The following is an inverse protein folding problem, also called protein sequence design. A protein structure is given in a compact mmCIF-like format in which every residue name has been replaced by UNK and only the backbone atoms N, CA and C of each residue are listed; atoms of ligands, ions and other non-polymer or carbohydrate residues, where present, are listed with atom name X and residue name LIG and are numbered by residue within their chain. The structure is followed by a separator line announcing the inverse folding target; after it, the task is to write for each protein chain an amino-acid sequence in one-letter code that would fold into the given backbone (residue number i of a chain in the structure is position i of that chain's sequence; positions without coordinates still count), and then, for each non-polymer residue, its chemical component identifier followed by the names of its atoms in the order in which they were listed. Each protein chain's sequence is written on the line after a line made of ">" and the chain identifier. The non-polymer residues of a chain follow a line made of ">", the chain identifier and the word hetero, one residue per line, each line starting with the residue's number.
data_IF_091684150157
#
_entry.id   IF_091684150157
#
_cell.length_a   1.000
_cell.length_b   1.000
_cell.length_c   1.000
_cell.angle_alpha   90.00
_cell.angle_beta   90.00
_cell.angle_gamma   90.00
#
_symmetry.space_group_name_H-M   'P 1'
#
loop_
_entity.id
_entity.type
_entity.pdbx_description
1 polymer ?
#
# COMPACT_ATOMS: atom_id res chain seq x y z
N UNK A 1 27.02 -36.00 -65.31
CA UNK A 1 25.43 -36.14 -63.92
C UNK A 1 25.15 -35.10 -62.70
N UNK A 2 24.19 -34.99 -62.66
CA UNK A 2 23.52 -33.71 -61.26
C UNK A 2 22.51 -34.39 -60.86
N UNK A 3 22.40 -34.89 -59.57
CA UNK A 3 21.14 -35.34 -59.17
C UNK A 3 20.35 -34.05 -58.77
N UNK A 4 19.12 -34.33 -58.47
CA UNK A 4 18.52 -32.90 -58.17
C UNK A 4 18.08 -33.84 -56.87
N UNK A 5 18.59 -33.41 -55.72
CA UNK A 5 17.89 -33.01 -53.92
C UNK A 5 16.94 -32.87 -53.93
N UNK A 6 15.86 -33.90 -53.93
CA UNK A 6 14.00 -33.00 -53.53
C UNK A 6 13.99 -32.78 -51.84
N UNK A 7 13.69 -31.40 -51.97
CA UNK A 7 13.69 -30.68 -50.82
C UNK A 7 12.02 -31.46 -50.36
N UNK A 8 12.00 -31.79 -48.88
CA UNK A 8 10.53 -32.32 -48.64
C UNK A 8 10.21 -30.71 -47.89
N UNK A 9 8.78 -30.68 -48.79
CA UNK A 9 8.15 -29.83 -48.46
C UNK A 9 7.20 -30.13 -47.32
N UNK A 10 7.67 -29.70 -45.95
CA UNK A 10 6.87 -30.09 -44.64
C UNK A 10 5.68 -28.97 -44.60
N UNK A 11 4.47 -29.87 -44.73
CA UNK A 11 3.08 -29.14 -44.68
C UNK A 11 2.83 -28.71 -43.69
N UNK A 12 2.74 -27.55 -43.48
CA UNK A 12 1.77 -26.71 -42.59
C UNK A 12 1.03 -26.84 -42.38
N UNK A 13 0.57 -27.80 -40.82
CA UNK A 13 -0.70 -27.90 -40.62
C UNK A 13 -0.78 -26.42 -40.14
N UNK A 14 -1.41 -25.34 -40.23
CA UNK A 14 -2.19 -24.23 -40.19
C UNK A 14 -3.44 -24.20 -39.97
N UNK A 15 -4.11 -23.86 -38.72
CA UNK A 15 -5.52 -23.29 -37.93
C UNK A 15 -6.49 -23.51 -38.65
N UNK A 16 -7.53 -24.50 -38.24
CA UNK A 16 -8.94 -24.47 -38.56
C UNK A 16 -9.66 -23.51 -37.74
N UNK A 17 -10.76 -22.98 -38.26
CA UNK A 17 -11.50 -22.03 -37.87
C UNK A 17 -12.53 -22.87 -36.40
N UNK A 18 -12.91 -23.95 -36.73
CA UNK A 18 -13.06 -24.53 -35.15
C UNK A 18 -11.85 -24.20 -34.36
N UNK A 19 -10.85 -24.55 -34.35
CA UNK A 19 -9.96 -24.66 -33.25
C UNK A 19 -9.72 -23.22 -32.50
N UNK A 20 -9.98 -21.85 -33.25
CA UNK A 20 -10.21 -21.01 -32.88
C UNK A 20 -11.40 -21.07 -32.16
N UNK A 21 -12.57 -21.55 -32.56
CA UNK A 21 -13.50 -21.69 -31.81
C UNK A 21 -14.10 -22.19 -30.05
N UNK A 22 -13.00 -23.08 -30.37
CA UNK A 22 -12.96 -23.96 -29.45
C UNK A 22 -12.25 -23.08 -28.26
N UNK A 23 -11.18 -22.96 -28.84
CA UNK A 23 -10.42 -21.60 -27.59
C UNK A 23 -11.02 -20.64 -27.32
N UNK A 24 -11.82 -19.70 -27.83
CA UNK A 24 -12.42 -18.74 -27.09
C UNK A 24 -13.65 -19.12 -26.60
N UNK A 25 -13.96 -20.18 -26.48
CA UNK A 25 -15.31 -20.85 -25.64
C UNK A 25 -14.46 -20.80 -24.32
N UNK A 26 -13.10 -22.00 -24.60
CA UNK A 26 -12.48 -22.74 -23.29
C UNK A 26 -12.06 -20.83 -22.73
N UNK A 27 -11.47 -19.55 -23.05
CA UNK A 27 -11.10 -18.75 -22.55
C UNK A 27 -12.48 -18.05 -21.88
N UNK A 28 -13.74 -17.78 -22.91
CA UNK A 28 -15.14 -17.27 -21.78
C UNK A 28 -14.93 -17.77 -20.94
N UNK A 29 -15.23 -19.34 -20.87
CA UNK A 29 -15.58 -20.32 -19.79
C UNK A 29 -14.77 -19.78 -18.75
N UNK A 30 -13.19 -19.71 -18.64
CA UNK A 30 -12.54 -19.28 -17.88
C UNK A 30 -12.44 -17.90 -16.76
N UNK A 31 -12.53 -17.26 -18.26
CA UNK A 31 -12.92 -15.86 -17.35
C UNK A 31 -13.77 -15.85 -16.72
N UNK A 32 -14.80 -16.16 -16.29
CA UNK A 32 -16.33 -16.46 -15.71
C UNK A 32 -15.52 -16.36 -14.61
N UNK A 33 -14.93 -17.40 -14.24
CA UNK A 33 -14.00 -17.92 -12.85
C UNK A 33 -13.14 -17.27 -12.11
N UNK A 34 -13.04 -15.69 -12.85
CA UNK A 34 -11.85 -15.19 -12.13
C UNK A 34 -12.03 -14.09 -11.47
N UNK A 35 -12.66 -13.83 -10.55
CA UNK A 35 -13.31 -13.22 -9.67
C UNK A 35 -11.84 -13.16 -8.43
N UNK A 36 -11.34 -11.97 -7.94
CA UNK A 36 -10.10 -11.56 -7.36
C UNK A 36 -10.95 -11.23 -6.10
N UNK A 37 -11.32 -12.26 -5.25
CA UNK A 37 -11.99 -11.68 -4.18
C UNK A 37 -10.66 -10.67 -3.18
N UNK A 38 -10.50 -9.57 -3.55
CA UNK A 38 -9.43 -8.72 -2.84
C UNK A 38 -9.95 -8.10 -1.46
N UNK A 39 -11.38 -8.08 -1.00
CA UNK A 39 -12.08 -6.72 -0.51
C UNK A 39 -11.82 -7.27 1.10
N UNK A 40 -11.83 -8.62 1.42
CA UNK A 40 -12.04 -9.10 2.66
C UNK A 40 -11.24 -9.26 3.16
N UNK A 41 -9.50 -9.06 2.62
CA UNK A 41 -8.40 -8.73 3.43
C UNK A 41 -8.08 -7.14 3.85
N UNK A 42 -8.25 -6.34 3.08
CA UNK A 42 -7.87 -5.12 2.65
C UNK A 42 -8.71 -3.83 3.83
N UNK A 43 -9.87 -4.34 4.41
CA UNK A 43 -10.14 -3.70 5.48
C UNK A 43 -9.80 -4.50 7.24
N UNK A 44 -9.06 -5.41 7.02
CA UNK A 44 -8.30 -6.26 8.19
C UNK A 44 -7.27 -5.71 7.83
N UNK A 45 -6.13 -5.31 7.16
CA UNK A 45 -5.51 -5.03 7.20
C UNK A 45 -5.23 -3.66 7.30
N UNK A 46 -6.27 -2.54 7.12
CA UNK A 46 -6.78 -1.41 7.54
C UNK A 46 -6.71 -1.13 9.03
N UNK A 47 -7.77 -2.23 9.60
CA UNK A 47 -7.34 -2.04 10.90
C UNK A 47 -6.01 -2.37 11.54
N UNK A 48 -5.55 -3.56 11.33
CA UNK A 48 -4.14 -3.72 11.77
C UNK A 48 -3.39 -2.95 11.80
N UNK A 49 -3.52 -1.49 10.75
CA UNK A 49 -2.66 -0.42 10.37
C UNK A 49 -3.03 0.19 11.21
N UNK A 50 -4.11 0.95 11.56
CA UNK A 50 -4.72 1.55 11.68
C UNK A 50 -3.95 1.63 13.94
N UNK A 51 -4.17 0.07 14.24
CA UNK A 51 -3.64 0.13 15.61
C UNK A 51 -2.17 0.04 15.85
N UNK A 52 -1.42 -0.50 14.74
CA UNK A 52 0.01 0.02 14.78
C UNK A 52 0.17 1.58 15.07
N UNK A 53 -0.57 2.23 13.78
CA UNK A 53 -0.48 3.63 14.26
C UNK A 53 -0.90 4.34 15.24
N UNK A 54 -1.69 3.87 15.89
CA UNK A 54 -2.19 4.39 17.14
C UNK A 54 -0.89 4.39 17.97
N UNK A 55 -0.66 2.79 18.43
CA UNK A 55 0.81 2.67 19.24
C UNK A 55 1.98 3.58 18.73
N UNK A 56 2.36 3.73 17.82
CA UNK A 56 3.14 4.49 17.40
C UNK A 56 3.39 6.01 17.74
N UNK A 57 1.80 6.46 17.66
CA UNK A 57 1.98 8.01 18.19
C UNK A 57 1.98 7.59 19.63
N UNK A 58 1.29 7.25 20.54
CA UNK A 58 1.65 6.72 22.09
C UNK A 58 2.30 6.86 22.70
N UNK A 59 3.18 6.12 21.64
CA UNK A 59 4.86 6.17 22.25
C UNK A 59 5.45 7.59 21.97
N UNK A 60 5.20 8.00 20.77
CA UNK A 60 5.90 9.64 20.76
C UNK A 60 5.23 10.46 21.23
N UNK A 61 4.23 10.26 21.99
CA UNK A 61 3.08 11.41 23.07
C UNK A 61 4.35 10.98 24.43
N UNK A 62 3.87 9.94 24.84
CA UNK A 62 4.46 9.71 25.88
C UNK A 62 6.21 10.12 25.84
N UNK A 63 7.21 10.08 24.63
CA UNK A 63 8.31 10.78 24.68
C UNK A 63 8.28 12.24 25.10
N UNK A 64 7.48 12.86 24.34
CA UNK A 64 7.66 14.60 23.92
C UNK A 64 6.94 14.46 25.55
N UNK A 65 6.18 14.24 26.27
CA UNK A 65 5.23 14.25 27.82
C UNK A 65 6.87 14.05 29.03
N UNK A 66 7.78 12.67 28.29
CA UNK A 66 8.66 12.69 29.20
C UNK A 66 9.95 13.49 29.26
N UNK A 67 9.83 14.38 28.15
CA UNK A 67 11.22 15.11 27.71
C UNK A 67 10.35 16.55 27.69
N UNK A 68 9.09 17.05 28.17
CA UNK A 68 8.97 18.06 28.14
C UNK A 68 7.86 18.62 29.01
N UNK A 69 7.50 17.74 29.91
CA UNK A 69 6.35 17.51 31.35
C UNK A 69 5.13 17.52 30.82
N UNK A 70 4.61 17.23 29.80
CA UNK A 70 3.75 17.77 29.04
C UNK A 70 3.23 17.49 27.64
N UNK A 71 1.78 16.82 27.11
CA UNK A 71 1.37 16.52 26.15
C UNK A 71 1.58 17.67 25.37
N UNK A 72 1.29 17.62 23.53
CA UNK A 72 1.16 18.63 23.11
C UNK A 72 -0.03 19.48 23.24
N UNK A 73 -0.27 20.83 22.87
CA UNK A 73 -1.58 21.37 22.75
C UNK A 73 -2.51 20.74 21.56
N UNK A 74 -3.48 21.44 21.57
CA UNK A 74 -4.83 21.57 20.18
C UNK A 74 -4.35 21.97 19.17
N UNK A 75 -3.40 23.15 19.53
CA UNK A 75 -3.16 24.18 18.18
C UNK A 75 -1.58 23.66 17.68
N UNK A 76 -0.77 22.98 18.68
CA UNK A 76 0.42 22.10 18.23
C UNK A 76 0.23 21.25 17.61
N UNK A 77 -0.95 20.18 17.49
CA UNK A 77 -1.55 19.41 17.47
C UNK A 77 -0.61 17.82 17.42
N UNK A 78 -0.37 16.72 16.26
CA UNK A 78 0.53 15.85 16.09
C UNK A 78 1.60 15.95 15.67
N UNK A 79 2.09 17.57 14.87
CA UNK A 79 3.09 17.72 13.86
C UNK A 79 3.87 18.21 14.97
N UNK A 80 3.73 18.44 16.19
CA UNK A 80 5.03 18.83 16.84
C UNK A 80 5.52 17.24 17.65
N UNK A 81 5.36 16.75 17.57
CA UNK A 81 5.84 15.11 17.51
C UNK A 81 6.92 14.87 15.86
N UNK A 82 6.50 15.55 14.88
CA UNK A 82 7.46 15.75 13.63
C UNK A 82 8.58 16.68 13.66
N UNK A 83 7.81 17.40 13.96
CA UNK A 83 8.61 19.01 14.35
C UNK A 83 8.49 20.02 15.41
N UNK A 84 9.78 20.28 15.88
CA UNK A 84 9.48 21.55 17.36
C UNK A 84 8.63 22.65 17.12
N UNK A 85 7.31 22.45 18.33
CA UNK A 85 6.20 23.55 17.94
C UNK A 85 7.18 24.74 18.20
N UNK A 86 6.41 25.68 17.86
CA UNK A 86 6.60 27.28 17.61
C UNK A 86 5.53 27.86 18.07
N UNK A 87 4.45 27.80 18.36
CA UNK A 87 3.65 28.11 19.33
C UNK A 87 3.89 27.85 20.81
N UNK A 88 3.12 28.51 21.63
CA UNK A 88 3.02 28.51 23.08
C UNK A 88 1.95 27.29 23.79
N UNK A 89 2.74 26.38 24.39
CA UNK A 89 3.72 26.61 25.38
C UNK A 89 5.39 25.54 24.67
N UNK A 90 6.25 26.43 24.66
CA UNK A 90 7.58 26.18 23.53
C UNK A 90 7.95 24.62 24.66
N UNK A 91 8.40 23.68 24.11
CA UNK A 91 8.80 22.82 24.90
C UNK A 91 10.45 22.66 24.74
N UNK A 92 11.11 22.57 25.96
CA UNK A 92 11.94 22.89 27.05
C UNK A 92 13.06 21.76 26.63
N UNK A 93 12.85 20.70 26.13
CA UNK A 93 13.72 19.72 25.68
C UNK A 93 13.23 18.86 24.32
N UNK A 94 13.31 19.40 23.19
CA UNK A 94 13.44 18.71 22.13
C UNK A 94 14.16 17.99 20.99
N UNK A 95 13.92 16.44 20.64
CA UNK A 95 15.36 16.15 19.77
C UNK A 95 14.86 16.53 18.78
N UNK A 96 16.57 17.04 17.68
CA UNK A 96 16.45 17.44 16.27
C UNK A 96 15.76 16.82 15.16
N UNK A 97 15.38 15.48 15.40
CA UNK A 97 15.29 14.35 14.77
C UNK A 97 13.50 14.24 15.09
N UNK A 98 12.94 14.98 16.11
CA UNK A 98 12.16 14.53 16.63
C UNK A 98 11.40 13.58 17.14
N UNK A 99 10.37 13.12 17.45
CA UNK A 99 9.72 12.07 17.75
C UNK A 99 9.15 10.81 17.14
N UNK A 100 8.79 11.26 16.28
CA UNK A 100 8.32 10.42 14.75
C UNK A 100 8.72 10.98 13.87
N UNK A 101 9.21 10.02 12.91
CA UNK A 101 9.93 10.28 11.08
C UNK A 101 8.83 11.06 10.12
N UNK A 102 7.65 10.65 10.54
CA UNK A 102 6.40 11.05 9.74
C UNK A 102 4.91 10.85 10.45
N UNK A 103 4.24 11.39 10.21
CA UNK A 103 2.93 11.32 11.10
C UNK A 103 2.23 9.92 10.12
N UNK A 104 1.49 9.12 10.82
CA UNK A 104 1.15 8.00 10.29
C UNK A 104 -0.34 8.61 9.38
N UNK A 105 -0.63 8.15 7.97
CA UNK A 105 -1.89 8.46 7.33
C UNK A 105 -3.04 7.91 7.59
N UNK A 106 -3.95 7.86 8.54
CA UNK A 106 -5.20 7.13 8.09
C UNK A 106 -5.61 6.18 6.97
N UNK A 107 -5.75 4.76 7.13
CA UNK A 107 -5.90 4.12 6.24
C UNK A 107 -7.15 4.16 5.21
N UNK A 108 -7.92 5.15 5.83
CA UNK A 108 -9.53 5.26 5.16
C UNK A 108 -9.61 6.32 4.44
N UNK A 109 -8.39 7.29 4.72
CA UNK A 109 -7.78 8.37 3.98
C UNK A 109 -8.48 9.62 4.58
N UNK A 110 -8.78 9.64 5.37
CA UNK A 110 -9.37 10.90 6.28
C UNK A 110 -8.01 11.34 6.99
N UNK A 111 -8.27 12.88 7.47
CA UNK A 111 -7.30 13.86 7.71
C UNK A 111 -7.31 12.94 9.66
N UNK A 112 -6.25 13.44 10.22
CA UNK A 112 -6.23 13.36 11.20
C UNK A 112 -6.97 14.05 11.99
N UNK A 113 -7.78 13.85 13.15
CA UNK A 113 -8.49 15.55 13.60
C UNK A 113 -8.05 16.20 14.54
N UNK A 114 -6.03 15.77 14.70
CA UNK A 114 -5.10 16.39 15.47
C UNK A 114 -3.96 17.02 14.55
N UNK A 115 -4.66 16.30 13.24
CA UNK A 115 -3.16 16.14 12.21
C UNK A 115 -3.04 17.80 11.41
#
# INVERSE_FOLDING_TARGET
>A
MRTPTMARNTRQSGFTLMEIMVVIVILGLLASFIIPNLMGNKDKADRQKAVSDIVALENGLDMYRLDNGRYPNNEQGLEALIAKPVTPPLPRNYPEDGYLRRLPQDPWGERLPFA
#
